data_IF_218307898623
#
_entry.id   IF_218307898623
#
_cell.length_a   1.000
_cell.length_b   1.000
_cell.length_c   1.000
_cell.angle_alpha   90.00
_cell.angle_beta   90.00
_cell.angle_gamma   90.00
#
_symmetry.space_group_name_H-M   'P 1'
#
loop_
_entity.id
_entity.type
_entity.pdbx_description
1 polymer ?
#
# COMPACT_ATOMS: atom_id res chain seq x y z
N UNK A 1 21.38 -23.44 -6.83
CA UNK A 1 20.92 -24.38 -7.82
C UNK A 1 19.59 -23.12 -8.33
N UNK A 2 19.21 -22.80 -7.45
CA UNK A 2 17.85 -21.56 -8.06
C UNK A 2 16.44 -22.73 -8.22
N UNK A 3 16.76 -23.79 -8.28
CA UNK A 3 15.39 -25.09 -8.57
C UNK A 3 14.65 -24.91 -7.93
N UNK A 4 13.12 -24.79 -8.29
CA UNK A 4 12.29 -24.60 -7.85
C UNK A 4 11.36 -26.13 -7.20
N UNK A 5 11.39 -26.13 -5.96
CA UNK A 5 11.34 -27.45 -5.04
C UNK A 5 10.08 -27.65 -4.95
N UNK A 6 8.68 -26.21 -4.95
CA UNK A 6 7.32 -26.77 -5.32
C UNK A 6 6.71 -24.60 -5.42
N UNK A 7 5.74 -25.12 -5.56
CA UNK A 7 4.91 -24.15 -6.28
C UNK A 7 3.32 -23.81 -5.80
N UNK A 8 3.13 -22.61 -4.14
CA UNK A 8 1.72 -23.01 -3.60
C UNK A 8 1.37 -21.56 -4.20
N UNK A 9 1.90 -20.31 -5.04
CA UNK A 9 1.05 -19.65 -5.18
C UNK A 9 -0.30 -19.21 -5.47
N UNK A 10 -0.76 -21.13 -6.46
CA UNK A 10 -2.10 -21.24 -6.99
C UNK A 10 -2.88 -19.64 -7.95
N UNK A 11 -1.77 -18.88 -8.53
CA UNK A 11 -1.24 -18.06 -9.53
C UNK A 11 -2.12 -16.80 -8.83
N UNK A 12 -1.98 -16.73 -7.53
CA UNK A 12 -2.06 -15.58 -6.37
C UNK A 12 -0.89 -15.01 -6.35
N UNK A 13 -0.35 -13.87 -6.82
CA UNK A 13 0.34 -12.65 -6.80
C UNK A 13 0.53 -10.90 -6.94
N UNK A 14 1.15 -10.35 -5.88
CA UNK A 14 2.18 -10.58 -5.54
C UNK A 14 2.12 -11.58 -4.13
N UNK A 15 3.00 -12.30 -3.65
CA UNK A 15 3.00 -12.20 -2.37
C UNK A 15 3.85 -11.31 -1.58
N UNK A 16 3.02 -10.84 -0.26
CA UNK A 16 2.93 -9.51 0.53
C UNK A 16 3.71 -9.82 1.65
N UNK A 17 3.34 -11.15 2.77
CA UNK A 17 3.91 -11.39 3.66
C UNK A 17 4.10 -13.04 3.04
N UNK A 18 4.83 -13.27 4.91
CA UNK A 18 5.22 -14.86 4.97
C UNK A 18 5.73 -14.71 6.70
N UNK A 19 4.69 -15.94 7.34
CA UNK A 19 5.57 -16.34 8.52
C UNK A 19 5.43 -17.24 8.86
N UNK A 20 6.51 -17.44 9.86
CA UNK A 20 7.23 -19.25 9.70
C UNK A 20 6.86 -19.27 11.57
N UNK A 21 6.42 -20.58 12.09
CA UNK A 21 6.26 -21.01 13.03
C UNK A 21 7.11 -22.14 13.74
N UNK A 22 7.84 -22.22 14.16
CA UNK A 22 9.03 -23.11 14.04
C UNK A 22 8.47 -24.73 14.46
N UNK A 23 7.82 -24.34 15.88
CA UNK A 23 7.35 -25.93 16.57
C UNK A 23 6.12 -26.44 15.85
N UNK A 24 5.79 -25.80 14.96
CA UNK A 24 4.45 -26.57 14.39
C UNK A 24 4.75 -26.43 13.31
N UNK A 25 6.08 -26.44 12.65
CA UNK A 25 6.14 -26.47 10.97
C UNK A 25 5.68 -25.45 10.06
N UNK A 26 4.77 -24.56 10.64
CA UNK A 26 3.46 -23.88 9.84
C UNK A 26 4.49 -23.02 8.93
N UNK A 27 4.10 -22.79 7.90
CA UNK A 27 4.24 -21.71 7.16
C UNK A 27 3.12 -20.82 6.44
N UNK A 28 2.70 -19.86 7.16
CA UNK A 28 1.63 -18.91 6.67
C UNK A 28 1.96 -17.59 5.52
N UNK A 29 1.13 -17.95 4.48
CA UNK A 29 1.83 -16.92 3.05
C UNK A 29 0.54 -16.16 2.86
N UNK A 30 0.39 -14.80 3.03
CA UNK A 30 -0.66 -13.57 2.11
C UNK A 30 0.06 -13.21 0.27
N UNK A 31 -1.41 -12.90 0.03
CA UNK A 31 -1.41 -12.37 -1.37
C UNK A 31 -1.81 -11.20 -1.64
N UNK A 32 -1.88 -10.39 -2.91
CA UNK A 32 -2.02 -9.21 -2.90
C UNK A 32 -3.75 -9.41 -3.62
N UNK A 33 -4.32 -10.27 -3.67
CA UNK A 33 -6.03 -10.43 -3.47
C UNK A 33 -6.53 -10.82 -2.54
N UNK A 34 -5.61 -10.95 -1.14
CA UNK A 34 -6.08 -10.74 0.10
C UNK A 34 -6.34 -12.37 0.62
N UNK A 35 -5.66 -13.20 0.40
CA UNK A 35 -5.28 -14.87 0.75
C UNK A 35 -4.49 -14.78 2.08
N UNK A 36 -5.26 -15.37 2.44
CA UNK A 36 -3.95 -16.50 3.51
C UNK A 36 -4.00 -18.17 3.22
N UNK A 37 -3.02 -18.42 3.01
CA UNK A 37 -2.41 -19.72 3.04
C UNK A 37 -1.47 -20.44 4.07
N UNK A 38 -1.70 -21.49 4.62
CA UNK A 38 -1.14 -21.93 5.92
C UNK A 38 -0.44 -23.34 4.89
N UNK A 39 1.03 -23.32 5.13
CA UNK A 39 0.99 -24.27 4.17
C UNK A 39 1.98 -25.26 5.51
N UNK A 40 2.20 -26.78 5.14
CA UNK A 40 2.61 -27.76 6.38
C UNK A 40 3.74 -27.41 5.79
N UNK A 41 5.63 -27.06 6.38
CA UNK A 41 7.05 -27.30 5.61
C UNK A 41 7.00 -28.82 5.83
N UNK A 42 6.71 -29.45 6.43
CA UNK A 42 6.44 -31.17 6.98
C UNK A 42 6.78 -31.97 5.36
N UNK A 43 5.11 -32.10 5.54
CA UNK A 43 4.16 -32.41 4.00
C UNK A 43 4.93 -31.76 3.30
N UNK A 44 4.88 -30.31 3.13
CA UNK A 44 4.75 -29.22 1.64
C UNK A 44 3.65 -29.85 1.32
N UNK A 45 2.38 -29.23 1.87
CA UNK A 45 0.81 -29.48 1.81
C UNK A 45 0.26 -27.91 2.72
N UNK A 46 -0.75 -27.45 1.56
CA UNK A 46 -1.70 -26.17 1.69
C UNK A 46 -2.33 -27.38 2.83
N UNK A 47 -2.36 -26.50 3.82
CA UNK A 47 -3.34 -26.85 4.94
C UNK A 47 -4.67 -26.08 5.17
N UNK A 48 -4.16 -25.02 4.93
CA UNK A 48 -5.45 -24.12 5.10
C UNK A 48 -5.36 -23.03 3.84
N UNK A 49 -6.11 -22.70 3.41
CA UNK A 49 -6.46 -21.40 2.14
C UNK A 49 -7.77 -20.32 2.64
N UNK A 50 -7.81 -19.54 2.63
CA UNK A 50 -8.98 -18.50 3.16
C UNK A 50 -8.67 -17.47 2.62
N UNK A 51 -9.93 -16.42 2.12
CA UNK A 51 -9.84 -15.03 1.33
C UNK A 51 -9.82 -14.09 3.08
N UNK A 52 -8.91 -14.02 3.55
CA UNK A 52 -8.54 -13.44 4.66
C UNK A 52 -9.70 -12.06 4.69
N UNK A 53 -9.68 -10.69 2.85
CA UNK A 53 -9.90 -9.72 3.32
C UNK A 53 -10.62 -9.90 1.62
N UNK A 54 -11.75 -9.39 1.04
CA UNK A 54 -12.45 -9.57 0.42
C UNK A 54 -12.01 -8.18 -0.88
N UNK A 55 -11.72 -7.21 0.16
CA UNK A 55 -10.94 -6.19 -0.67
C UNK A 55 -9.48 -5.53 -0.34
N UNK A 56 -8.10 -5.57 -1.11
CA UNK A 56 -7.06 -5.02 -0.73
C UNK A 56 -5.83 -6.14 -0.77
N UNK A 57 -4.90 -5.99 -0.15
CA UNK A 57 -3.86 -6.83 0.28
C UNK A 57 -3.87 -7.39 1.92
N UNK A 58 -2.82 -8.50 2.19
CA UNK A 58 -2.88 -8.41 3.33
C UNK A 58 -1.54 -8.48 3.24
N UNK A 59 -0.84 -7.23 4.36
CA UNK A 59 0.55 -7.22 4.17
C UNK A 59 1.33 -7.57 5.51
N UNK A 60 0.71 -8.28 6.30
CA UNK A 60 1.92 -8.49 8.10
C UNK A 60 0.86 -9.45 7.96
N UNK A 61 1.85 -10.74 8.73
CA UNK A 61 1.62 -12.07 8.70
C UNK A 61 2.16 -12.27 10.29
N UNK A 62 1.92 -13.17 11.57
CA UNK A 62 2.46 -13.91 12.73
C UNK A 62 1.26 -14.43 13.02
N UNK A 63 2.26 -15.55 13.55
CA UNK A 63 1.64 -16.15 14.67
C UNK A 63 1.71 -16.08 15.85
N UNK A 64 0.54 -16.54 16.84
CA UNK A 64 0.63 -16.59 17.92
C UNK A 64 2.10 -17.17 19.02
N UNK A 65 2.32 -16.88 19.82
CA UNK A 65 3.81 -17.67 20.65
C UNK A 65 3.35 -19.01 20.12
N UNK A 66 2.34 -19.75 20.91
CA UNK A 66 2.03 -21.06 20.60
C UNK A 66 1.33 -21.98 19.30
N UNK A 67 1.70 -20.99 18.27
CA UNK A 67 1.03 -21.46 16.85
C UNK A 67 -0.47 -21.79 16.65
N UNK A 68 -1.05 -21.24 17.03
CA UNK A 68 -2.90 -21.42 17.88
C UNK A 68 -3.51 -20.54 17.20
N UNK A 69 -3.04 -18.97 16.95
CA UNK A 69 -3.69 -18.15 16.23
C UNK A 69 -3.08 -17.76 15.36
N UNK A 70 -3.33 -17.18 13.84
CA UNK A 70 -2.54 -16.43 12.60
C UNK A 70 -3.44 -14.91 13.37
N UNK A 71 -2.34 -13.81 13.39
CA UNK A 71 -2.25 -12.54 13.21
C UNK A 71 -2.58 -11.74 11.40
N UNK A 72 -3.01 -10.67 11.22
CA UNK A 72 -3.03 -10.41 9.89
C UNK A 72 -3.17 -8.91 9.90
N UNK A 73 -2.52 -7.82 9.08
CA UNK A 73 -2.29 -6.64 9.27
C UNK A 73 -2.99 -6.48 8.21
N UNK A 74 -3.44 -5.80 7.25
CA UNK A 74 -3.90 -4.87 5.97
C UNK A 74 -4.18 -3.32 5.96
N UNK A 75 -5.91 -3.38 5.37
CA UNK A 75 -5.61 -1.65 4.75
C UNK A 75 -6.47 -0.99 6.10
N UNK A 76 -7.18 -2.11 7.11
CA UNK A 76 -7.91 -1.38 8.02
C UNK A 76 -6.65 -1.12 9.42
N UNK A 77 -7.53 -0.01 10.11
CA UNK A 77 -6.97 0.43 11.27
C UNK A 77 -6.54 -0.64 12.87
N UNK A 78 -6.92 -2.49 12.27
CA UNK A 78 -7.09 -3.06 13.22
C UNK A 78 -6.54 -3.67 12.93
N UNK A 79 -5.99 -5.02 13.57
CA UNK A 79 -5.31 -6.36 13.83
C UNK A 79 -6.29 -7.15 14.01
N UNK A 80 -6.44 -8.77 13.28
CA UNK A 80 -7.28 -9.51 12.89
C UNK A 80 -6.87 -11.01 13.31
N UNK A 81 -7.47 -11.61 14.29
CA UNK A 81 -6.54 -12.80 14.62
C UNK A 81 -7.73 -13.99 14.13
N UNK A 82 -7.34 -15.06 13.97
CA UNK A 82 -7.83 -15.87 13.53
C UNK A 82 -7.41 -17.77 14.59
N UNK A 83 -8.48 -18.12 14.85
CA UNK A 83 -7.96 -19.26 15.62
C UNK A 83 -7.51 -20.56 14.51
N UNK A 84 -6.47 -21.11 14.12
CA UNK A 84 -6.17 -22.08 12.93
C UNK A 84 -7.04 -23.25 13.19
N UNK A 85 -7.28 -23.50 13.89
CA UNK A 85 -8.21 -24.96 14.11
C UNK A 85 -9.68 -24.79 14.09
N UNK A 86 -10.09 -23.28 13.87
CA UNK A 86 -11.16 -22.68 13.96
C UNK A 86 -11.82 -22.45 12.37
N UNK A 87 -10.37 -22.80 11.41
CA UNK A 87 -10.92 -22.29 9.83
C UNK A 87 -11.63 -22.91 9.01
N UNK A 88 -11.82 -23.90 9.70
CA UNK A 88 -12.98 -24.65 8.82
C UNK A 88 -14.53 -24.66 9.25
N UNK A 89 -14.36 -24.02 9.83
CA UNK A 89 -16.01 -23.64 10.66
C UNK A 89 -16.54 -22.06 10.55
N UNK A 90 -15.79 -21.43 10.22
CA UNK A 90 -16.44 -20.09 10.24
C UNK A 90 -15.41 -19.49 8.70
N UNK A 91 -16.29 -18.87 8.36
CA UNK A 91 -15.25 -17.62 7.32
C UNK A 91 -15.03 -16.66 7.56
N UNK A 92 -13.64 -16.78 7.70
CA UNK A 92 -12.31 -15.71 8.21
C UNK A 92 -12.86 -14.62 7.26
N UNK A 93 -12.92 -13.14 7.74
CA UNK A 93 -12.87 -11.98 7.05
C UNK A 93 -12.36 -10.48 7.89
N UNK A 94 -11.78 -10.31 7.45
CA UNK A 94 -11.60 -8.32 7.69
C UNK A 94 -12.78 -7.87 7.28
N UNK A 95 -12.77 -6.77 8.65
CA UNK A 95 -13.98 -5.84 8.12
C UNK A 95 -13.70 -5.31 7.04
N UNK A 96 -14.98 -4.46 6.38
CA UNK A 96 -15.28 -3.94 5.49
C UNK A 96 -15.36 -2.44 5.15
N UNK A 97 -14.73 -2.23 6.91
CA UNK A 97 -15.06 -0.92 7.11
C UNK A 97 -12.97 0.01 6.94
N UNK A 98 -13.26 0.45 5.72
CA UNK A 98 -11.80 1.55 5.90
C UNK A 98 -12.82 2.91 6.12
N UNK A 99 -12.75 3.05 7.65
CA UNK A 99 -12.75 4.30 8.19
C UNK A 99 -11.98 5.46 7.25
N UNK A 100 -11.69 5.26 6.06
CA UNK A 100 -11.40 6.91 5.70
C UNK A 100 -12.40 7.85 6.56
N UNK A 101 -11.98 8.76 7.62
CA UNK A 101 -12.27 9.85 8.21
C UNK A 101 -13.74 10.54 7.45
N UNK A 102 -14.08 10.05 6.22
CA UNK A 102 -15.12 10.93 5.58
C UNK A 102 -15.48 9.74 4.41
N UNK A 103 -16.83 9.68 4.07
CA UNK A 103 -17.41 8.89 3.49
C UNK A 103 -16.88 8.83 1.59
N UNK A 104 -16.20 7.98 0.69
CA UNK A 104 -16.42 8.05 -0.67
C UNK A 104 -17.12 8.59 -1.54
N UNK A 105 -18.72 8.32 -1.26
CA UNK A 105 -19.81 8.84 -2.21
C UNK A 105 -19.61 10.52 -1.79
N UNK A 106 -19.28 11.00 -0.62
CA UNK A 106 -19.20 12.33 -0.43
C UNK A 106 -17.82 13.44 -1.06
N UNK A 107 -17.05 12.20 -1.28
CA UNK A 107 -15.34 13.10 -1.96
C UNK A 107 -15.62 13.56 -3.34
N UNK A 108 -14.58 13.94 -4.40
CA UNK A 108 -14.63 14.26 -5.63
C UNK A 108 -14.04 12.97 -6.51
N UNK A 109 -13.44 12.95 -7.27
CA UNK A 109 -12.93 11.55 -7.94
C UNK A 109 -11.63 11.74 -7.49
N UNK A 110 -11.21 12.78 -7.56
CA UNK A 110 -9.52 13.51 -7.51
C UNK A 110 -8.77 13.35 -5.83
N UNK A 111 -10.09 14.03 -5.18
CA UNK A 111 -10.01 13.85 -3.50
C UNK A 111 -9.79 12.22 -3.11
N UNK A 112 -10.47 11.34 -3.78
CA UNK A 112 -10.50 10.30 -3.72
C UNK A 112 -9.28 9.29 -4.39
N UNK A 113 -8.44 9.56 -5.41
CA UNK A 113 -7.41 9.05 -5.42
C UNK A 113 -6.29 9.42 -4.85
N UNK A 114 -6.04 10.61 -4.57
CA UNK A 114 -5.06 10.69 -3.20
C UNK A 114 -5.55 10.11 -2.09
N UNK A 115 -7.08 9.93 -1.40
CA UNK A 115 -7.02 9.49 -0.16
C UNK A 115 -6.51 8.42 -0.20
N UNK A 116 -6.64 7.35 -1.44
CA UNK A 116 -6.33 6.31 -1.87
C UNK A 116 -4.67 5.67 -2.08
N UNK A 117 -4.18 6.84 -2.63
CA UNK A 117 -2.67 6.47 -2.95
C UNK A 117 -1.95 7.34 -2.29
N UNK A 118 -2.55 8.42 -2.01
CA UNK A 118 -1.04 9.72 -2.16
C UNK A 118 -1.21 9.97 0.14
N UNK A 119 -2.52 10.11 0.74
CA UNK A 119 -2.90 10.46 1.95
C UNK A 119 -2.24 9.63 3.30
N UNK A 120 -1.66 8.70 2.85
CA UNK A 120 -0.74 7.79 4.32
C UNK A 120 0.94 8.50 4.01
N UNK A 121 1.34 9.07 2.89
CA UNK A 121 2.77 9.22 2.94
C UNK A 121 2.40 11.09 3.05
N UNK A 122 1.69 11.56 2.41
CA UNK A 122 1.42 13.31 2.18
C UNK A 122 0.67 13.89 2.42
N UNK A 123 0.95 15.09 3.55
CA UNK A 123 0.35 15.80 4.03
C UNK A 123 -0.21 17.25 2.64
N UNK A 124 -1.36 17.97 3.48
CA UNK A 124 -1.79 18.90 2.14
C UNK A 124 -2.01 20.21 3.13
N UNK A 125 -1.88 20.03 3.81
CA UNK A 125 -2.10 20.87 4.82
C UNK A 125 -0.71 21.95 5.48
N UNK A 126 -0.96 23.19 5.14
CA UNK A 126 0.58 23.90 5.55
C UNK A 126 1.27 23.57 7.09
N UNK A 127 2.74 23.32 7.04
CA UNK A 127 3.21 22.94 7.84
C UNK A 127 4.04 21.83 7.98
N UNK A 128 4.87 21.56 8.83
CA UNK A 128 5.82 19.99 8.50
C UNK A 128 5.21 19.14 9.23
N UNK A 129 5.20 17.81 8.14
CA UNK A 129 4.63 16.52 7.89
C UNK A 129 5.10 15.75 8.46
N UNK A 130 5.01 14.72 9.69
CA UNK A 130 5.64 13.65 9.59
C UNK A 130 5.69 12.80 9.52
N UNK A 131 4.81 12.32 7.85
CA UNK A 131 4.78 11.68 6.87
C UNK A 131 5.64 11.02 6.29
N UNK A 132 5.65 9.76 5.74
CA UNK A 132 6.86 9.19 5.05
C UNK A 132 7.45 9.93 3.84
N UNK A 133 6.28 10.77 3.35
CA UNK A 133 6.47 11.41 2.16
C UNK A 133 6.80 13.14 2.32
N UNK A 134 7.24 13.94 1.19
CA UNK A 134 7.18 15.43 1.65
C UNK A 134 5.90 15.84 1.52
N UNK A 135 5.96 17.20 2.62
CA UNK A 135 4.39 17.64 2.38
C UNK A 135 4.14 18.60 1.23
N UNK A 136 2.80 18.32 0.71
CA UNK A 136 2.66 18.96 -1.11
C UNK A 136 1.76 20.14 -0.82
N UNK A 137 1.57 20.85 0.36
CA UNK A 137 1.64 22.38 0.58
C UNK A 137 2.75 23.43 -0.39
N UNK A 138 1.71 24.17 -1.45
CA UNK A 138 2.43 24.78 -2.39
C UNK A 138 3.06 23.59 -3.24
N UNK A 139 2.96 22.55 -4.02
CA UNK A 139 3.49 21.97 -4.64
C UNK A 139 3.78 22.63 -6.27
N UNK A 140 2.56 23.20 -6.74
CA UNK A 140 2.41 23.63 -8.05
C UNK A 140 3.80 24.89 -8.31
N UNK A 141 4.51 24.74 -9.27
CA UNK A 141 5.80 25.66 -9.30
C UNK A 141 6.63 25.16 -8.11
N UNK A 142 7.12 24.00 -7.35
CA UNK A 142 7.77 23.98 -6.53
C UNK A 142 9.38 22.94 -7.42
N UNK A 143 10.07 23.24 -7.01
CA UNK A 143 11.20 22.91 -7.58
C UNK A 143 11.50 21.19 -6.94
N UNK A 144 11.06 19.92 -7.24
CA UNK A 144 11.41 18.97 -6.67
C UNK A 144 12.96 18.77 -5.60
N UNK A 145 12.96 17.86 -5.25
CA UNK A 145 13.78 18.15 -3.96
C UNK A 145 14.19 18.82 -2.31
N UNK A 146 12.95 20.31 -2.83
CA UNK A 146 13.36 21.23 -2.06
C UNK A 146 12.31 21.90 -0.89
N UNK A 147 12.04 20.37 -0.49
CA UNK A 147 10.91 21.20 0.62
C UNK A 147 11.98 21.07 1.93
N UNK A 148 11.90 22.27 2.76
CA UNK A 148 13.07 22.05 4.05
C UNK A 148 12.36 21.28 5.33
N UNK A 149 14.20 20.48 5.61
CA UNK A 149 14.03 19.32 6.18
C UNK A 149 13.72 17.68 6.24
N UNK A 150 13.05 17.74 4.33
CA UNK A 150 12.72 17.03 4.42
C UNK A 150 14.00 15.67 3.76
N UNK A 151 14.35 14.56 3.91
CA UNK A 151 15.72 13.88 3.59
C UNK A 151 15.04 13.28 2.07
N UNK A 152 15.21 13.49 0.88
CA UNK A 152 15.37 13.20 -0.44
C UNK A 152 15.92 11.84 -0.60
N UNK A 153 15.93 11.33 -1.53
CA UNK A 153 16.27 10.35 -2.67
C UNK A 153 17.71 11.14 -2.90
N UNK A 154 18.63 10.54 -2.98
CA UNK A 154 20.07 10.93 -4.06
C UNK A 154 20.09 11.82 -5.72
N UNK A 155 19.10 10.89 -6.10
CA UNK A 155 18.38 11.23 -7.63
C UNK A 155 17.45 12.24 -7.61
N UNK A 156 17.25 13.10 -6.18
CA UNK A 156 16.30 14.46 -6.58
C UNK A 156 17.04 15.53 -5.80
N UNK A 157 18.54 15.36 -5.40
CA UNK A 157 19.92 16.49 -5.27
C UNK A 157 19.54 17.01 -6.72
N UNK A 158 19.94 18.67 -6.26
CA UNK A 158 19.66 19.47 -7.75
C UNK A 158 18.83 18.85 -9.03
N UNK A 159 17.85 18.12 -8.92
CA UNK A 159 17.16 18.43 -9.75
C UNK A 159 16.04 19.36 -10.75
N UNK A 160 15.87 19.10 -11.67
CA UNK A 160 15.37 20.53 -12.60
C UNK A 160 13.91 20.13 -12.73
N UNK A 161 13.35 19.38 -12.16
CA UNK A 161 11.78 18.98 -12.09
C UNK A 161 11.27 20.23 -11.48
N UNK A 162 10.29 20.58 -12.04
CA UNK A 162 9.75 21.45 -11.31
C UNK A 162 7.96 21.41 -11.32
N UNK A 163 7.60 20.89 -10.39
CA UNK A 163 6.06 20.88 -10.01
C UNK A 163 5.45 21.49 -11.01
N UNK A 164 4.59 21.06 -11.91
CA UNK A 164 3.70 21.62 -12.47
C UNK A 164 2.56 20.45 -12.88
N UNK A 165 0.95 20.79 -14.01
CA UNK A 165 -0.01 20.00 -14.86
C UNK A 165 0.94 18.94 -14.81
N UNK A 166 1.56 19.33 -16.27
CA UNK A 166 2.62 18.45 -17.01
C UNK A 166 3.40 16.86 -16.51
N UNK A 167 4.26 18.09 -15.16
CA UNK A 167 4.81 16.98 -14.68
C UNK A 167 4.24 15.94 -13.64
N UNK A 168 2.96 16.26 -13.12
CA UNK A 168 2.65 15.38 -12.23
C UNK A 168 1.90 14.41 -12.91
N UNK A 169 1.56 14.61 -14.21
CA UNK A 169 0.48 13.98 -15.19
C UNK A 169 1.90 12.72 -15.89
N UNK A 170 3.20 13.42 -15.94
CA UNK A 170 3.86 12.51 -16.85
C UNK A 170 4.45 11.67 -15.25
N UNK A 171 4.65 12.14 -13.96
CA UNK A 171 4.65 11.44 -12.63
C UNK A 171 4.06 9.98 -12.58
N UNK A 172 2.63 9.94 -12.91
CA UNK A 172 1.88 9.19 -12.94
C UNK A 172 1.57 8.39 -13.84
N UNK A 173 1.74 9.10 -14.67
CA UNK A 173 1.28 7.78 -16.41
C UNK A 173 2.28 7.28 -16.35
N UNK A 174 3.95 7.49 -16.47
CA UNK A 174 5.16 6.89 -16.77
C UNK A 174 5.39 5.90 -15.26
N UNK A 175 5.19 6.52 -14.03
CA UNK A 175 5.49 5.94 -12.83
C UNK A 175 6.54 6.86 -12.21
N UNK A 176 6.93 6.45 -10.97
CA UNK A 176 8.17 7.31 -10.25
C UNK A 176 9.28 6.26 -10.59
N UNK A 177 8.97 5.08 -10.69
CA UNK A 177 10.44 4.53 -11.48
C UNK A 177 11.07 4.62 -12.48
N UNK A 178 10.18 4.90 -13.28
CA UNK A 178 10.46 5.52 -15.06
C UNK A 178 10.25 6.71 -14.80
N UNK A 179 9.73 7.80 -14.32
CA UNK A 179 10.06 9.20 -14.55
C UNK A 179 11.31 10.04 -13.56
N UNK A 180 11.36 9.05 -12.35
CA UNK A 180 12.58 9.70 -11.46
C UNK A 180 13.18 8.44 -11.09
N UNK A 181 14.20 7.57 -11.75
CA UNK A 181 14.74 6.68 -11.18
C UNK A 181 15.59 6.36 -10.13
N UNK A 182 15.33 5.50 -9.09
CA UNK A 182 16.25 5.51 -7.56
C UNK A 182 14.88 6.91 -6.79
N UNK A 183 14.58 7.13 -7.02
CA UNK A 183 13.57 7.98 -6.24
C UNK A 183 12.80 6.69 -5.27
N UNK A 184 12.46 7.24 -4.08
CA UNK A 184 12.11 6.23 -2.38
C UNK A 184 10.54 6.51 -2.30
N UNK A 185 9.92 7.02 -3.50
CA UNK A 185 8.54 7.10 -3.93
C UNK A 185 7.96 5.73 -4.07
N UNK A 186 7.36 4.90 -3.03
CA UNK A 186 7.13 3.58 -3.54
C UNK A 186 5.07 3.97 -4.59
N UNK A 187 5.08 4.55 -5.12
CA UNK A 187 3.52 4.39 -5.35
C UNK A 187 3.46 4.16 -7.14
N UNK A 188 2.56 3.52 -7.46
CA UNK A 188 2.04 2.69 -9.05
C UNK A 188 1.50 4.30 -9.51
N UNK A 189 1.33 3.75 -10.61
CA UNK A 189 0.90 4.53 -12.11
C UNK A 189 -0.79 5.17 -11.50
N UNK A 190 -1.11 5.72 -12.15
CA UNK A 190 -2.70 5.99 -12.59
C UNK A 190 -2.76 5.96 -14.30
N UNK A 191 -3.64 4.68 -14.44
CA UNK A 191 -3.48 4.54 -16.11
C UNK A 191 -4.76 5.04 -16.56
N UNK A 192 -6.15 5.46 -15.71
CA UNK A 192 -6.94 6.74 -16.87
C UNK A 192 -6.20 8.03 -16.23
N UNK A 193 -5.86 8.74 -17.71
CA UNK A 193 -5.86 10.50 -18.52
C UNK A 193 -7.03 10.96 -16.84
N UNK A 194 -8.36 10.71 -17.13
CA UNK A 194 -9.44 11.54 -16.56
C UNK A 194 -9.36 11.37 -14.71
N UNK A 195 -8.63 10.17 -14.32
CA UNK A 195 -8.30 10.01 -13.07
C UNK A 195 -6.91 10.68 -12.53
N UNK A 196 -6.19 11.16 -13.23
CA UNK A 196 -4.70 11.88 -12.99
C UNK A 196 -5.46 13.41 -13.32
N UNK A 197 -5.90 13.90 -14.16
CA UNK A 197 -6.60 15.11 -14.19
C UNK A 197 -7.25 15.67 -13.12
N UNK A 198 -8.22 14.92 -12.67
CA UNK A 198 -9.13 14.69 -11.55
C UNK A 198 -8.55 14.84 -10.16
N UNK A 199 -7.63 14.41 -10.53
CA UNK A 199 -5.90 14.43 -9.09
C UNK A 199 -5.76 15.54 -9.05
N UNK A 200 -4.67 16.21 -9.73
CA UNK A 200 -4.33 17.34 -10.31
C UNK A 200 -4.98 18.08 -9.54
N UNK A 201 -6.02 18.77 -10.20
CA UNK A 201 -7.56 19.37 -10.07
C UNK A 201 -7.54 19.58 -8.68
N UNK A 202 -7.53 18.35 -7.92
CA UNK A 202 -7.72 18.54 -6.48
C UNK A 202 -6.95 18.61 -6.01
N UNK A 203 -5.12 18.56 -6.43
CA UNK A 203 -4.26 19.15 -5.78
C UNK A 203 -4.31 20.51 -5.62
N UNK A 204 -4.46 20.95 -7.00
CA UNK A 204 -3.89 22.52 -7.31
C UNK A 204 -4.89 23.18 -6.10
N UNK A 205 -6.66 22.94 -5.97
CA UNK A 205 -7.25 23.64 -5.17
C UNK A 205 -6.83 22.80 -3.63
N UNK A 206 -6.31 21.66 -3.08
CA UNK A 206 -6.05 21.51 -1.34
C UNK A 206 -4.37 21.66 -1.34
N UNK A 207 -3.66 22.21 -2.47
CA UNK A 207 -2.15 22.52 -1.84
C UNK A 207 -2.09 24.15 -2.10
N UNK A 208 -2.92 24.75 -2.97
CA UNK A 208 -3.20 26.34 -3.51
C UNK A 208 -3.05 27.21 -1.93
N UNK A 209 -2.68 28.09 -1.65
CA UNK A 209 -2.06 29.53 -0.92
C UNK A 209 -4.06 29.83 -0.89
N UNK A 210 -4.48 29.15 0.15
CA UNK A 210 -5.73 30.06 0.73
C UNK A 210 -4.69 31.72 0.90
N UNK A 211 -5.99 32.26 -0.01
CA UNK A 211 -5.87 33.61 0.14
C UNK A 211 -6.81 34.22 1.31
#
# INVERSE_FOLDING_TARGET
TGTVLRDFTLERRPILAMAFHGETGKLAVSDGHGYISVISTESWRIERDFHATRRGPVWALAFSPDGSVIWAGGLDSVVYGWPIELLDRFEPSMGTSHSFLKDPGSMSNGERQFMRKCSICHALDAGNSRKAGPNLNGVFGRLAGTVPGYRYSDTLDGSDIVWNEESIDALFDLGPDNYIPGSKMPMQQIAAPEDRRDLIDFLRVATGNGN
#
